data_IF_897552928035
#
_entry.id   IF_897552928035
#
_cell.length_a   1.000
_cell.length_b   1.000
_cell.length_c   1.000
_cell.angle_alpha   90.00
_cell.angle_beta   90.00
_cell.angle_gamma   90.00
#
_symmetry.space_group_name_H-M   'P 1'
#
loop_
_entity.id
_entity.type
_entity.pdbx_description
1 polymer ?
#
# COMPACT_ATOMS: atom_id res chain seq x y z
N UNK A 1 -13.61 -66.02 -39.75
CA UNK A 1 -12.35 -65.46 -39.79
C UNK A 1 -12.17 -64.68 -39.83
N UNK A 2 -11.51 -63.61 -38.88
CA UNK A 2 -11.85 -62.15 -38.98
C UNK A 2 -10.19 -61.56 -38.73
N UNK A 3 -10.14 -61.40 -39.60
CA UNK A 3 -8.78 -60.52 -39.88
C UNK A 3 -8.55 -59.05 -38.86
N UNK A 4 -8.02 -58.43 -37.48
CA UNK A 4 -7.55 -57.68 -36.57
C UNK A 4 -6.73 -57.08 -37.66
N UNK A 5 -6.99 -56.13 -38.20
CA UNK A 5 -6.48 -54.52 -38.47
C UNK A 5 -5.60 -54.43 -37.59
N UNK A 6 -3.97 -54.45 -37.88
CA UNK A 6 -3.32 -53.89 -36.43
C UNK A 6 -3.38 -52.08 -36.15
N UNK A 7 -3.75 -51.42 -35.15
CA UNK A 7 -3.51 -50.29 -34.75
C UNK A 7 -2.15 -49.61 -35.31
N UNK A 8 -1.99 -48.69 -36.15
CA UNK A 8 -0.38 -48.29 -36.04
C UNK A 8 -0.30 -47.20 -34.81
N UNK A 9 1.05 -47.64 -34.03
CA UNK A 9 1.17 -47.49 -33.01
C UNK A 9 2.09 -45.58 -33.45
N UNK A 10 0.93 -44.62 -32.87
CA UNK A 10 1.86 -43.38 -33.16
C UNK A 10 2.79 -43.13 -32.71
N UNK A 11 3.92 -42.71 -33.60
CA UNK A 11 5.29 -42.32 -32.47
C UNK A 11 5.41 -40.25 -31.94
N UNK A 12 5.05 -41.27 -30.58
CA UNK A 12 4.86 -39.64 -30.15
C UNK A 12 6.32 -38.75 -30.14
N UNK A 13 6.26 -37.64 -30.55
CA UNK A 13 7.70 -37.02 -31.02
C UNK A 13 7.67 -36.23 -29.71
N UNK A 14 8.87 -36.68 -28.65
CA UNK A 14 9.26 -36.03 -27.49
C UNK A 14 9.78 -34.30 -27.74
N UNK A 15 10.24 -33.49 -27.11
CA UNK A 15 10.23 -32.14 -27.45
C UNK A 15 11.84 -32.42 -27.29
N UNK A 16 12.55 -31.48 -27.91
CA UNK A 16 13.95 -31.51 -27.94
C UNK A 16 14.44 -30.67 -27.02
N UNK A 17 15.87 -30.89 -26.71
CA UNK A 17 16.34 -30.02 -25.53
C UNK A 17 16.67 -28.46 -25.63
N UNK A 18 16.50 -28.32 -27.29
CA UNK A 18 17.03 -27.33 -28.05
C UNK A 18 15.54 -26.73 -27.49
N UNK A 19 14.70 -27.07 -28.13
CA UNK A 19 13.12 -26.48 -28.00
C UNK A 19 12.54 -26.01 -26.75
N UNK A 20 13.01 -26.75 -25.50
CA UNK A 20 12.50 -26.41 -24.09
C UNK A 20 13.77 -25.36 -23.66
N UNK A 21 15.00 -25.16 -23.97
CA UNK A 21 15.41 -24.05 -23.67
C UNK A 21 15.32 -22.95 -24.58
N UNK A 22 14.76 -22.64 -25.86
CA UNK A 22 14.46 -21.43 -26.14
C UNK A 22 13.33 -21.07 -26.01
N UNK A 23 12.31 -21.72 -25.12
CA UNK A 23 10.97 -22.03 -24.93
C UNK A 23 11.12 -20.90 -23.34
N UNK A 24 11.94 -21.84 -22.77
CA UNK A 24 12.51 -20.97 -21.37
C UNK A 24 12.66 -19.80 -21.55
N UNK A 25 13.78 -19.60 -22.58
CA UNK A 25 14.58 -18.29 -22.83
C UNK A 25 13.44 -16.85 -23.12
N UNK A 26 12.87 -17.69 -23.94
CA UNK A 26 11.28 -16.33 -23.94
C UNK A 26 10.68 -16.27 -23.17
N UNK A 27 10.22 -17.10 -22.53
CA UNK A 27 9.86 -17.05 -21.19
C UNK A 27 9.92 -15.79 -20.33
N UNK A 28 11.72 -16.24 -20.12
CA UNK A 28 12.36 -15.71 -18.83
C UNK A 28 12.62 -13.90 -19.36
N UNK A 29 12.41 -13.73 -20.57
CA UNK A 29 12.94 -12.66 -21.51
C UNK A 29 11.19 -11.68 -21.31
N UNK A 30 10.52 -12.38 -21.64
CA UNK A 30 9.24 -11.72 -21.66
C UNK A 30 8.57 -11.34 -20.32
N UNK A 31 8.99 -12.32 -18.95
CA UNK A 31 8.84 -12.06 -17.71
C UNK A 31 9.40 -10.95 -17.04
N UNK A 32 11.02 -10.54 -17.85
CA UNK A 32 11.75 -9.69 -17.48
C UNK A 32 10.58 -8.10 -18.09
N UNK A 33 10.62 -8.29 -18.79
CA UNK A 33 9.82 -7.09 -19.47
C UNK A 33 8.47 -6.55 -18.70
N UNK A 34 7.66 -7.43 -18.75
CA UNK A 34 6.47 -7.76 -17.47
C UNK A 34 6.83 -7.04 -16.30
N UNK A 35 7.49 -7.25 -15.67
CA UNK A 35 8.34 -7.23 -14.41
C UNK A 35 8.66 -5.62 -14.49
N UNK A 36 9.61 -4.73 -15.03
CA UNK A 36 9.98 -3.57 -15.40
C UNK A 36 8.77 -2.69 -15.41
N UNK A 37 7.78 -3.09 -16.29
CA UNK A 37 6.29 -1.87 -16.48
C UNK A 37 5.77 -1.85 -15.10
N UNK A 38 5.74 -2.99 -14.42
CA UNK A 38 4.81 -3.18 -13.24
C UNK A 38 5.19 -2.96 -12.48
N UNK A 39 6.13 -2.89 -12.26
CA UNK A 39 7.03 -2.43 -10.78
C UNK A 39 6.60 -1.19 -10.41
N UNK A 40 6.76 0.18 -11.44
CA UNK A 40 6.82 1.70 -10.84
C UNK A 40 4.90 1.43 -10.83
N UNK A 41 3.85 0.82 -11.69
CA UNK A 41 2.65 1.56 -11.52
C UNK A 41 1.94 0.82 -9.62
N UNK A 42 2.75 -0.04 -9.78
CA UNK A 42 3.20 -0.55 -7.99
C UNK A 42 3.37 0.44 -6.89
N UNK A 43 4.47 1.37 -7.08
CA UNK A 43 4.93 2.41 -6.45
C UNK A 43 4.18 3.42 -6.20
N UNK A 44 3.55 3.73 -7.93
CA UNK A 44 2.71 4.64 -7.63
C UNK A 44 1.31 4.41 -7.10
N UNK A 45 0.83 3.61 -7.46
CA UNK A 45 -0.42 2.95 -6.26
C UNK A 45 -0.42 3.19 -4.72
N UNK A 46 0.50 2.58 -4.40
CA UNK A 46 0.75 2.89 -2.98
C UNK A 46 0.86 3.98 -2.30
N UNK A 47 1.83 4.60 -3.13
CA UNK A 47 2.02 6.49 -2.54
C UNK A 47 0.24 7.48 -2.79
N UNK A 48 -0.21 6.83 -4.19
CA UNK A 48 -1.51 7.58 -4.17
C UNK A 48 -2.30 7.07 -2.95
N UNK A 49 -2.43 5.54 -2.53
CA UNK A 49 -3.16 4.93 -1.60
C UNK A 49 -2.62 5.73 -0.06
N UNK A 50 -1.26 6.20 0.20
CA UNK A 50 -1.15 6.65 1.20
C UNK A 50 -1.28 8.06 1.09
N UNK A 51 -1.30 8.69 0.13
CA UNK A 51 -1.71 10.30 0.07
C UNK A 51 -3.56 10.25 0.44
N UNK A 52 -4.49 9.13 0.09
CA UNK A 52 -5.81 9.19 0.22
C UNK A 52 -5.85 8.77 1.79
N UNK A 53 -5.11 8.42 2.65
CA UNK A 53 -5.51 7.63 3.84
C UNK A 53 -5.03 9.05 4.49
N UNK A 54 -4.18 9.70 4.27
CA UNK A 54 -4.00 10.49 4.90
C UNK A 54 -4.71 11.74 4.83
N UNK A 55 -5.50 12.15 3.58
CA UNK A 55 -6.92 12.88 3.54
C UNK A 55 -7.63 12.77 4.51
N UNK A 56 -8.31 11.00 4.79
CA UNK A 56 -9.18 10.63 5.40
C UNK A 56 -8.63 10.31 6.81
N UNK A 57 -7.57 10.68 7.40
CA UNK A 57 -6.88 11.19 8.78
C UNK A 57 -6.83 12.48 8.97
N UNK A 58 -6.85 13.43 8.12
CA UNK A 58 -7.17 14.77 8.47
C UNK A 58 -8.42 15.21 7.99
N UNK A 59 -9.31 14.32 7.84
CA UNK A 59 -10.61 14.61 8.15
C UNK A 59 -11.31 13.96 9.83
N UNK A 60 -10.85 13.04 10.04
CA UNK A 60 -10.73 12.70 11.90
C UNK A 60 -10.07 13.65 12.28
N UNK A 61 -8.96 14.60 12.43
CA UNK A 61 -8.62 15.23 12.93
C UNK A 61 -9.27 16.42 13.03
N UNK A 62 -9.89 16.91 12.00
CA UNK A 62 -10.60 18.31 11.63
C UNK A 62 -12.29 17.71 12.22
N UNK A 63 -12.82 16.57 12.45
CA UNK A 63 -13.84 16.41 12.96
C UNK A 63 -13.51 16.31 14.46
N UNK A 64 -11.98 15.72 15.36
CA UNK A 64 -11.81 15.81 16.50
C UNK A 64 -11.75 17.50 16.90
N UNK A 65 -11.43 18.36 16.18
CA UNK A 65 -11.30 19.87 16.59
C UNK A 65 -12.33 20.20 16.65
N UNK A 66 -13.15 20.24 15.33
CA UNK A 66 -14.89 20.51 15.79
C UNK A 66 -15.32 20.27 17.12
N UNK A 67 -15.09 19.03 17.57
CA UNK A 67 -15.91 18.78 18.62
C UNK A 67 -15.21 19.00 19.68
N UNK A 68 -14.05 18.70 19.74
CA UNK A 68 -12.92 19.25 21.35
C UNK A 68 -12.64 20.38 21.43
N UNK A 69 -13.32 21.41 20.58
CA UNK A 69 -12.39 22.75 20.13
C UNK A 69 -11.13 22.68 20.27
N UNK A 70 -10.19 21.88 20.39
CA UNK A 70 -8.76 21.98 20.16
C UNK A 70 -8.09 20.91 18.83
N UNK A 71 -6.59 21.05 18.78
CA UNK A 71 -6.17 19.46 18.33
C UNK A 71 -5.94 18.45 18.88
N UNK A 72 -6.15 17.43 18.53
CA UNK A 72 -5.23 16.30 19.26
C UNK A 72 -3.72 16.34 19.95
N UNK A 73 -3.09 15.85 20.95
CA UNK A 73 -1.76 15.92 21.50
C UNK A 73 -0.97 14.49 20.72
N UNK A 74 -0.10 14.41 20.64
CA UNK A 74 0.61 13.53 20.09
C UNK A 74 0.59 12.40 20.49
N UNK A 75 0.26 12.21 21.62
CA UNK A 75 -0.09 11.17 22.48
C UNK A 75 -1.35 10.58 22.55
N UNK A 76 -2.46 11.15 21.78
CA UNK A 76 -3.85 10.65 21.82
C UNK A 76 -3.86 10.60 20.84
N UNK A 77 -2.85 10.84 19.64
CA UNK A 77 -3.17 11.09 17.74
C UNK A 77 -4.25 9.49 17.41
N UNK A 78 -3.52 8.34 18.03
CA UNK A 78 -3.87 6.86 17.53
C UNK A 78 -5.46 6.75 18.51
N UNK A 79 -4.99 6.63 19.96
CA UNK A 79 -5.98 6.47 20.22
C UNK A 79 -7.56 6.97 20.24
N UNK A 80 -7.61 8.87 20.05
CA UNK A 80 -9.04 8.59 19.42
C UNK A 80 -9.48 8.45 18.06
N UNK A 81 -8.44 7.68 17.51
CA UNK A 81 -9.17 7.30 16.02
C UNK A 81 -10.37 6.25 16.57
N UNK A 82 -10.06 5.38 17.31
CA UNK A 82 -10.10 4.46 17.81
C UNK A 82 -11.55 4.13 19.21
N UNK A 83 -11.02 5.01 20.33
CA UNK A 83 -11.90 5.38 21.40
C UNK A 83 -12.76 6.17 21.13
N UNK A 84 -12.59 7.07 20.36
CA UNK A 84 -13.35 8.07 20.28
C UNK A 84 -12.24 9.53 21.52
N UNK A 85 -13.15 10.42 22.00
CA UNK A 85 -12.89 11.68 22.55
C UNK A 85 -13.95 11.81 23.72
N UNK A 86 -12.94 12.80 24.69
CA UNK A 86 -14.18 13.51 25.71
C UNK A 86 -15.41 14.17 25.57
N UNK A 87 -15.88 14.60 24.32
CA UNK A 87 -17.16 14.89 24.19
C UNK A 87 -18.06 14.17 22.94
N UNK A 88 -17.11 13.07 22.71
CA UNK A 88 -17.90 12.16 21.60
C UNK A 88 -17.01 10.74 21.93
N UNK A 89 -17.78 9.92 22.08
CA UNK A 89 -17.03 8.54 22.28
C UNK A 89 -17.40 7.00 21.81
N UNK A 90 -17.65 7.48 20.14
CA UNK A 90 -17.51 6.67 19.40
C UNK A 90 -15.99 7.14 18.44
N UNK A 91 -15.59 6.16 18.30
CA UNK A 91 -14.36 6.16 16.72
C UNK A 91 -14.53 7.05 15.75
N UNK A 92 -13.46 7.98 15.11
CA UNK A 92 -13.12 8.38 14.20
C UNK A 92 -13.03 7.82 12.88
N UNK A 93 -12.99 6.80 13.08
CA UNK A 93 -13.04 6.35 11.88
C UNK A 93 -13.35 4.79 11.41
N UNK A 94 -13.54 4.00 10.54
CA UNK A 94 -14.30 2.65 10.51
C UNK A 94 -13.13 1.80 10.81
N UNK A 95 -13.56 1.37 12.54
CA UNK A 95 -12.73 0.14 13.14
C UNK A 95 -12.55 -1.20 12.64
N UNK A 96 -13.68 -1.37 11.55
CA UNK A 96 -13.57 -2.78 10.62
C UNK A 96 -12.16 -3.25 9.50
N UNK A 97 -11.92 -1.83 9.32
CA UNK A 97 -10.92 -1.78 8.51
C UNK A 97 -9.29 -2.04 9.24
N UNK A 98 -9.30 -2.05 10.29
CA UNK A 98 -8.19 -2.25 11.14
C UNK A 98 -8.16 -3.05 12.30
N UNK A 99 -7.17 -4.39 11.91
CA UNK A 99 -7.34 -5.63 12.90
C UNK A 99 -6.83 -5.47 14.10
N UNK A 100 -5.57 -4.63 14.15
CA UNK A 100 -4.54 -4.32 15.60
C UNK A 100 -5.17 -2.78 16.09
N UNK A 101 -6.06 -2.06 15.64
CA UNK A 101 -6.32 -0.89 16.32
C UNK A 101 -4.86 0.24 15.89
N UNK A 102 -4.18 0.11 14.88
CA UNK A 102 -3.61 0.85 14.59
C UNK A 102 -3.46 0.97 13.06
N UNK A 103 -3.33 2.36 12.79
CA UNK A 103 -3.06 2.64 11.33
C UNK A 103 -1.85 2.78 10.63
N UNK A 104 -2.07 1.81 9.64
CA UNK A 104 -0.31 1.44 9.07
C UNK A 104 -0.46 2.25 7.58
N UNK A 105 0.42 2.83 7.05
CA UNK A 105 0.19 2.88 5.56
C UNK A 105 0.36 1.89 4.51
N UNK A 106 0.64 1.97 3.46
CA UNK A 106 0.66 0.91 2.24
C UNK A 106 2.32 -0.37 2.39
N UNK A 107 3.43 0.61 3.43
CA UNK A 107 4.60 -0.54 3.67
C UNK A 107 4.24 -0.70 5.16
N UNK A 108 3.20 -0.62 5.90
CA UNK A 108 3.12 -0.89 6.97
C UNK A 108 3.80 -0.35 8.31
N UNK A 109 4.31 1.26 7.64
CA UNK A 109 4.90 2.06 9.00
C UNK A 109 3.54 2.66 9.40
N UNK A 110 3.12 3.16 10.28
CA UNK A 110 2.60 3.53 11.50
C UNK A 110 2.71 5.11 10.62
N UNK A 111 1.43 6.00 10.11
CA UNK A 111 1.51 7.33 10.05
C UNK A 111 2.01 8.20 11.16
N UNK A 112 2.41 9.39 10.88
CA UNK A 112 2.90 10.10 11.92
C UNK A 112 2.03 11.08 12.00
N UNK A 113 1.67 11.98 13.23
CA UNK A 113 1.10 12.94 13.72
C UNK A 113 1.85 13.52 14.10
N UNK A 114 2.13 15.35 13.81
CA UNK A 114 2.89 15.78 14.52
C UNK A 114 2.13 17.56 14.94
N UNK A 115 1.88 17.94 15.70
CA UNK A 115 1.06 19.30 16.47
C UNK A 115 2.14 20.37 16.56
N UNK A 116 2.04 21.06 15.04
CA UNK A 116 3.06 22.22 15.30
C UNK A 116 2.78 23.54 16.00
N UNK A 117 1.70 23.96 15.66
CA UNK A 117 0.95 24.99 16.87
C UNK A 117 -0.06 24.46 17.08
N UNK A 118 -1.11 25.38 17.76
CA UNK A 118 -2.61 25.08 18.55
C UNK A 118 -3.84 24.84 17.60
N UNK A 119 -2.97 25.23 16.42
CA UNK A 119 -4.19 25.42 15.19
C UNK A 119 -3.33 24.53 13.62
N UNK A 120 -2.19 24.11 13.82
CA UNK A 120 -1.40 23.74 13.10
C UNK A 120 -0.87 21.99 12.97
N UNK A 121 -0.94 21.46 12.36
CA UNK A 121 -0.34 19.97 12.14
C UNK A 121 0.26 19.19 10.53
N UNK A 122 0.40 18.56 11.13
CA UNK A 122 1.04 17.91 10.01
C UNK A 122 0.84 16.14 9.86
N UNK A 123 0.57 16.00 9.28
CA UNK A 123 0.48 14.01 9.16
C UNK A 123 1.22 13.98 7.82
N UNK A 124 1.98 12.82 8.21
CA UNK A 124 3.13 12.24 7.24
C UNK A 124 3.28 10.72 6.87
N UNK A 125 3.67 9.84 6.27
CA UNK A 125 3.88 8.48 5.87
C UNK A 125 5.62 9.10 5.51
N UNK A 126 6.42 7.67 6.34
CA UNK A 126 7.94 8.26 5.74
C UNK A 126 8.36 7.11 4.68
N UNK A 127 7.47 6.76 3.80
CA UNK A 127 7.43 6.37 2.36
C UNK A 127 7.58 4.53 2.75
N UNK A 128 8.62 3.99 1.73
CA UNK A 128 8.43 2.58 1.45
C UNK A 128 9.79 2.51 2.62
N UNK A 129 10.80 3.22 2.59
CA UNK A 129 11.94 3.11 3.75
C UNK A 129 11.77 3.16 5.20
N UNK A 130 10.69 3.77 5.77
CA UNK A 130 10.03 4.33 7.09
C UNK A 130 10.73 5.01 7.97
N UNK A 131 11.74 6.38 7.27
CA UNK A 131 12.73 7.07 8.04
C UNK A 131 11.88 8.23 7.11
N UNK A 132 12.69 9.90 7.92
CA UNK A 132 12.49 11.15 7.60
C UNK A 132 13.09 11.22 6.29
N UNK A 133 12.29 11.80 5.21
CA UNK A 133 13.04 12.00 3.99
C UNK A 133 12.92 11.34 2.71
N UNK A 134 14.23 11.01 1.63
CA UNK A 134 14.19 9.74 1.27
C UNK A 134 13.86 10.48 -0.27
N UNK A 135 14.00 10.08 -1.59
CA UNK A 135 13.44 10.33 -2.83
C UNK A 135 12.40 9.58 -3.56
N UNK A 136 11.90 9.42 -4.61
CA UNK A 136 11.06 8.42 -5.65
C UNK A 136 9.75 7.72 -4.30
N UNK A 137 10.02 6.34 -4.44
CA UNK A 137 9.56 5.62 -3.22
C UNK A 137 9.11 5.68 -2.15
N UNK A 138 10.58 6.32 -1.61
CA UNK A 138 11.08 6.19 -0.25
C UNK A 138 10.96 7.99 0.37
N UNK A 139 10.02 8.47 -0.87
CA UNK A 139 10.07 10.06 -0.42
C UNK A 139 8.84 10.61 0.69
N UNK A 140 8.70 10.93 1.55
CA UNK A 140 8.14 11.22 2.59
C UNK A 140 6.80 11.77 1.64
N UNK A 141 5.21 11.71 2.31
CA UNK A 141 4.07 11.88 1.87
C UNK A 141 3.19 12.98 2.97
N UNK A 142 3.05 14.13 3.07
CA UNK A 142 2.80 14.39 4.13
C UNK A 142 1.22 15.45 3.71
N UNK A 143 0.60 15.70 4.43
CA UNK A 143 -0.55 16.47 4.55
C UNK A 143 -0.52 17.83 4.44
N UNK A 144 0.64 18.28 4.07
CA UNK A 144 0.81 19.61 3.98
C UNK A 144 1.87 19.73 2.37
N UNK A 145 1.29 20.40 1.76
CA UNK A 145 2.03 20.81 0.21
C UNK A 145 3.74 21.30 0.74
N UNK A 146 4.57 20.56 0.50
CA UNK A 146 5.67 21.06 0.59
C UNK A 146 6.01 22.32 -0.26
N UNK A 147 6.21 23.67 0.03
CA UNK A 147 6.74 24.43 -0.70
C UNK A 147 8.59 24.41 -1.00
N UNK A 148 8.07 23.53 -2.49
CA UNK A 148 9.32 23.59 -2.92
C UNK A 148 10.31 24.87 -3.58
#
# INVERSE_FOLDING_TARGET
MTMRNPKKLQKQKGFSLVEILIAVTIIVLMGGVVAFNLFPELFRSQRDKAALDIDTLKASVQLFQLRESRLPHEGEWQSFLFDGSKNHSEPYIDTSAYENREVLDPWSNPYQYRRLTSREYALLSWGMDGAPGGEGGDADISSRKTKG
#
